data_IF_088318211046
#
_entry.id   IF_088318211046
#
_cell.length_a   1.000
_cell.length_b   1.000
_cell.length_c   1.000
_cell.angle_alpha   90.00
_cell.angle_beta   90.00
_cell.angle_gamma   90.00
#
_symmetry.space_group_name_H-M   'P 1'
#
loop_
_entity.id
_entity.type
_entity.pdbx_description
1 polymer ?
#
# COMPACT_ATOMS: atom_id res chain seq x y z
N UNK A 1 15.74 4.02 8.50
CA UNK A 1 14.87 2.68 8.11
C UNK A 1 14.02 2.26 8.91
N UNK A 2 12.58 2.00 8.53
CA UNK A 2 12.19 1.25 9.56
C UNK A 2 11.48 0.18 8.42
N UNK A 3 11.97 -1.28 9.14
CA UNK A 3 11.47 -2.35 7.87
C UNK A 3 10.68 -3.51 8.65
N UNK A 4 9.52 -3.84 8.65
CA UNK A 4 8.81 -4.61 9.39
C UNK A 4 9.01 -6.35 8.57
N UNK A 5 9.36 -7.26 9.54
CA UNK A 5 9.25 -8.57 9.55
C UNK A 5 8.19 -9.11 9.89
N UNK A 6 7.37 -9.46 8.47
CA UNK A 6 6.75 -10.61 8.82
C UNK A 6 6.46 -11.82 8.12
N UNK A 7 5.59 -12.91 9.26
CA UNK A 7 5.63 -14.50 9.13
C UNK A 7 6.77 -15.22 8.97
N UNK A 8 8.08 -14.56 9.77
CA UNK A 8 9.47 -15.40 9.58
C UNK A 8 8.97 -15.91 10.77
N UNK A 9 10.32 -17.69 10.68
CA UNK A 9 10.27 -19.02 10.99
C UNK A 9 11.21 -18.65 11.93
N UNK A 10 12.12 -17.94 12.41
CA UNK A 10 13.25 -18.19 12.80
C UNK A 10 13.49 -16.84 13.22
N UNK A 11 13.82 -16.19 14.81
CA UNK A 11 14.82 -15.12 15.24
C UNK A 11 16.28 -15.05 13.93
N UNK A 12 15.73 -13.64 13.81
CA UNK A 12 17.20 -12.76 12.96
C UNK A 12 18.44 -12.81 13.50
N UNK A 13 18.56 -13.11 15.45
CA UNK A 13 19.72 -13.02 15.21
C UNK A 13 20.39 -11.01 15.79
N UNK A 14 19.67 -10.45 15.00
CA UNK A 14 20.12 -9.26 15.25
C UNK A 14 19.63 -8.36 15.98
N UNK A 15 20.73 -8.11 16.29
CA UNK A 15 20.90 -6.65 17.50
C UNK A 15 20.24 -5.35 17.01
N UNK A 16 19.31 -4.83 18.41
CA UNK A 16 18.96 -3.32 18.06
C UNK A 16 20.28 -2.34 17.56
N UNK A 17 20.06 -2.04 16.19
CA UNK A 17 21.54 -1.49 15.64
C UNK A 17 20.41 -0.07 14.60
N UNK A 18 21.07 1.13 14.68
CA UNK A 18 20.09 2.38 13.91
C UNK A 18 21.49 2.39 12.71
N UNK A 19 22.56 1.79 12.62
CA UNK A 19 23.54 2.49 11.83
C UNK A 19 23.70 1.23 10.75
N UNK A 20 22.93 -0.40 10.56
CA UNK A 20 22.38 -1.06 9.90
C UNK A 20 22.17 -0.94 8.03
N UNK A 21 22.46 -0.90 7.43
CA UNK A 21 21.86 -1.22 5.82
C UNK A 21 20.71 -1.49 5.49
N UNK A 22 19.96 -0.40 5.59
CA UNK A 22 18.60 -1.05 5.15
C UNK A 22 18.47 -2.92 4.27
N UNK A 23 18.99 -2.63 3.30
CA UNK A 23 19.14 -4.13 2.22
C UNK A 23 19.76 -5.29 3.12
N UNK A 24 20.37 -5.12 4.32
CA UNK A 24 20.93 -5.93 4.81
C UNK A 24 19.66 -6.51 5.96
N UNK A 25 18.88 -5.66 6.58
CA UNK A 25 17.76 -5.89 7.06
C UNK A 25 17.22 -6.43 6.44
N UNK A 26 16.43 -6.19 5.40
CA UNK A 26 15.51 -7.13 4.19
C UNK A 26 16.27 -8.18 3.97
N UNK A 27 17.18 -8.84 3.44
CA UNK A 27 17.75 -9.84 3.31
C UNK A 27 18.02 -11.04 4.79
N UNK A 28 17.97 -10.34 5.78
CA UNK A 28 18.03 -11.07 7.03
C UNK A 28 16.29 -11.56 7.11
N UNK A 29 15.12 -10.59 6.77
CA UNK A 29 14.03 -11.19 6.92
C UNK A 29 13.96 -12.10 6.46
N UNK A 30 14.11 -12.07 4.83
CA UNK A 30 13.67 -13.00 3.97
C UNK A 30 14.47 -14.51 3.74
N UNK A 31 16.07 -14.42 4.52
CA UNK A 31 16.85 -15.28 5.09
C UNK A 31 15.59 -16.32 6.53
N UNK A 32 15.38 -15.56 6.95
CA UNK A 32 14.41 -15.60 8.06
C UNK A 32 13.10 -16.66 7.53
N UNK A 33 12.67 -16.71 6.53
CA UNK A 33 11.24 -16.84 5.73
C UNK A 33 10.09 -16.13 6.05
N UNK A 34 10.56 -14.53 6.36
CA UNK A 34 9.60 -14.18 6.31
C UNK A 34 9.57 -12.50 4.81
N UNK A 35 8.30 -11.95 4.86
CA UNK A 35 8.55 -10.75 4.07
C UNK A 35 8.52 -9.64 4.50
N UNK A 36 9.79 -8.60 4.05
CA UNK A 36 10.13 -7.17 4.47
C UNK A 36 9.18 -6.36 4.17
N UNK A 37 9.07 -5.25 4.81
CA UNK A 37 7.96 -4.26 4.62
C UNK A 37 8.36 -2.94 4.96
N UNK A 38 8.72 -1.81 4.01
CA UNK A 38 9.25 -1.23 4.22
C UNK A 38 8.12 -0.01 5.18
N UNK A 39 8.07 0.60 6.33
CA UNK A 39 7.16 0.79 7.66
C UNK A 39 7.13 2.57 6.98
N UNK A 40 6.05 3.21 6.95
CA UNK A 40 5.42 4.50 7.03
C UNK A 40 6.32 5.80 6.34
N UNK A 41 6.90 5.27 5.34
CA UNK A 41 8.11 5.80 4.75
C UNK A 41 8.20 7.80 4.52
N UNK A 42 6.38 8.01 4.28
CA UNK A 42 6.40 9.56 4.60
C UNK A 42 6.69 9.69 5.88
N UNK A 43 6.14 9.40 6.97
CA UNK A 43 6.74 9.63 8.24
C UNK A 43 8.28 9.57 9.02
N UNK A 44 8.97 8.80 8.31
CA UNK A 44 10.00 8.60 8.42
C UNK A 44 11.28 9.51 7.34
N UNK A 45 10.33 10.20 6.39
CA UNK A 45 11.03 10.83 5.46
C UNK A 45 11.90 9.90 4.69
N UNK A 46 11.54 8.79 4.21
CA UNK A 46 12.79 8.29 3.26
C UNK A 46 12.96 8.86 2.48
N UNK A 47 13.70 8.84 1.79
CA UNK A 47 14.25 9.27 0.46
C UNK A 47 13.61 8.09 -0.92
N UNK A 48 13.10 8.83 -1.79
CA UNK A 48 12.26 7.65 -2.81
C UNK A 48 13.24 7.25 -3.43
N UNK A 49 14.29 8.22 -3.78
CA UNK A 49 15.63 7.53 -4.69
C UNK A 49 16.15 5.90 -3.83
N UNK A 50 16.02 6.13 -2.77
CA UNK A 50 17.20 5.24 -1.70
C UNK A 50 16.54 3.51 -2.11
N UNK A 51 15.27 3.90 -2.10
CA UNK A 51 13.75 2.77 -2.05
C UNK A 51 14.23 2.25 -3.27
N UNK A 52 14.34 2.80 -4.48
CA UNK A 52 14.54 2.20 -5.76
C UNK A 52 15.36 1.28 -5.89
N UNK A 53 16.65 1.61 -5.25
CA UNK A 53 18.08 0.78 -5.32
C UNK A 53 17.83 -0.25 -3.82
N UNK A 54 16.36 -0.71 -3.24
CA UNK A 54 16.38 -1.83 -2.30
C UNK A 54 15.94 -2.61 -3.14
N UNK A 55 16.23 -4.40 -2.72
CA UNK A 55 15.73 -5.53 -3.60
C UNK A 55 14.87 -6.41 -2.52
N UNK A 56 13.83 -6.91 -2.74
CA UNK A 56 13.20 -7.95 -1.67
C UNK A 56 12.29 -7.63 -1.07
N UNK A 57 11.94 -6.14 -0.86
CA UNK A 57 10.56 -5.64 -0.36
C UNK A 57 9.36 -6.12 -1.21
N UNK A 58 8.88 -6.25 0.07
CA UNK A 58 7.40 -7.34 -0.73
C UNK A 58 6.27 -6.21 -0.53
N UNK A 59 6.66 -4.83 -0.05
CA UNK A 59 5.93 -3.52 -0.33
C UNK A 59 6.40 -2.79 0.71
N UNK A 60 5.22 -1.40 0.78
CA UNK A 60 5.53 -0.29 1.74
C UNK A 60 4.46 0.32 2.67
N UNK A 61 4.10 0.57 3.53
CA UNK A 61 2.80 1.29 3.91
C UNK A 61 2.45 2.57 3.18
N UNK A 62 1.50 2.27 2.62
CA UNK A 62 0.73 3.45 2.30
C UNK A 62 0.30 4.20 3.20
N UNK A 63 -0.53 3.67 4.25
CA UNK A 63 -0.94 4.55 5.24
C UNK A 63 -0.73 4.08 6.66
N UNK A 64 -0.45 4.88 7.50
CA UNK A 64 0.12 4.43 8.85
C UNK A 64 -0.68 5.48 10.08
N UNK A 65 -1.76 4.90 10.56
CA UNK A 65 -2.51 5.84 11.70
C UNK A 65 -1.92 6.42 12.53
N UNK A 66 -1.13 5.97 13.20
CA UNK A 66 -0.04 6.66 14.59
C UNK A 66 0.68 7.75 13.71
N UNK A 67 0.96 7.96 12.75
CA UNK A 67 1.65 8.88 11.80
C UNK A 67 0.46 10.09 11.58
N UNK A 68 -0.87 9.94 11.97
CA UNK A 68 -1.52 11.34 11.73
C UNK A 68 -2.14 11.36 12.82
N UNK A 69 -2.41 13.08 13.13
CA UNK A 69 -3.43 13.72 14.38
C UNK A 69 -4.73 13.11 14.64
N UNK A 70 -4.88 12.89 15.45
CA UNK A 70 -4.45 13.53 17.17
C UNK A 70 -2.99 12.90 17.81
N UNK A 71 -2.75 11.67 16.87
CA UNK A 71 -1.73 11.31 17.56
C UNK A 71 -0.44 11.43 17.40
N UNK A 72 0.41 10.84 18.00
CA UNK A 72 2.29 10.45 17.86
C UNK A 72 2.93 11.32 16.25
N UNK A 73 3.24 12.13 16.32
CA UNK A 73 3.80 12.55 14.63
C UNK A 73 3.54 13.25 13.44
N UNK A 74 2.52 14.35 13.25
CA UNK A 74 2.02 14.79 12.60
C UNK A 74 1.07 14.81 11.42
N UNK A 75 0.99 15.06 10.54
CA UNK A 75 0.22 14.59 9.19
C UNK A 75 0.71 13.90 7.79
N UNK A 76 1.52 12.74 8.63
CA UNK A 76 2.44 12.14 8.09
C UNK A 76 1.91 10.63 7.40
N UNK A 77 0.49 10.01 7.77
CA UNK A 77 0.30 8.83 7.80
C UNK A 77 -0.44 8.53 5.75
N UNK A 78 -0.49 9.62 5.03
CA UNK A 78 -0.75 9.29 4.16
C UNK A 78 1.30 9.16 2.80
N UNK A 79 0.98 8.16 2.88
CA UNK A 79 2.57 7.90 1.73
C UNK A 79 2.17 7.80 0.17
N UNK A 80 0.79 7.63 -0.15
CA UNK A 80 0.51 7.52 -1.45
C UNK A 80 1.29 8.16 -2.30
N UNK A 81 1.63 9.34 -2.39
CA UNK A 81 2.87 10.03 -3.12
C UNK A 81 4.26 9.67 -3.71
N UNK A 82 4.92 8.50 -2.64
CA UNK A 82 5.77 7.34 -2.74
C UNK A 82 5.36 6.59 -3.80
N UNK A 83 4.47 5.84 -3.35
CA UNK A 83 3.66 5.26 -4.56
C UNK A 83 3.95 5.25 -6.31
N UNK A 84 2.80 6.37 -5.94
CA UNK A 84 3.27 7.34 -7.78
C UNK A 84 4.86 7.60 -7.88
N UNK A 85 5.53 8.37 -7.19
CA UNK A 85 7.17 8.32 -7.70
C UNK A 85 7.61 7.27 -8.16
N UNK A 86 7.44 6.09 -7.07
CA UNK A 86 8.36 4.68 -7.55
C UNK A 86 7.66 4.26 -8.72
N UNK A 87 6.20 4.21 -8.41
CA UNK A 87 5.81 3.36 -10.04
C UNK A 87 5.98 4.29 -11.27
N UNK A 88 6.21 5.59 -11.43
CA UNK A 88 6.52 6.53 -12.00
C UNK A 88 7.58 5.97 -12.94
N UNK A 89 8.58 5.41 -12.23
CA UNK A 89 10.04 4.99 -12.19
C UNK A 89 10.46 3.66 -12.53
N UNK A 90 9.10 2.53 -12.67
CA UNK A 90 9.04 0.96 -12.96
C UNK A 90 9.15 0.12 -11.89
N UNK A 91 9.38 0.76 -10.61
CA UNK A 91 9.35 -0.01 -9.18
C UNK A 91 7.49 -0.35 -8.71
N UNK A 92 7.01 -1.28 -8.71
CA UNK A 92 5.62 -1.30 -8.09
C UNK A 92 5.25 -2.30 -6.88
N UNK A 93 5.50 -1.69 -5.83
CA UNK A 93 5.31 -2.09 -4.44
C UNK A 93 3.51 -2.52 -4.02
N UNK A 94 3.69 -3.47 -3.48
CA UNK A 94 2.33 -3.04 -2.77
C UNK A 94 1.96 -2.48 -1.69
N UNK A 95 0.70 -2.26 -1.37
CA UNK A 95 0.31 -1.07 -0.27
C UNK A 95 -0.33 -2.04 0.38
N UNK A 96 0.38 -1.54 1.78
CA UNK A 96 0.20 -2.12 3.07
C UNK A 96 -0.75 -1.06 3.78
N UNK A 97 -1.30 -1.34 4.96
CA UNK A 97 -1.70 -0.26 5.89
C UNK A 97 -1.85 -0.89 7.19
N UNK A 98 -1.11 0.07 8.28
CA UNK A 98 -1.02 -0.55 9.64
C UNK A 98 -1.51 0.90 10.44
N UNK A 99 -1.92 0.21 11.73
CA UNK A 99 -2.24 1.18 12.74
C UNK A 99 -0.91 1.85 13.22
N UNK A 100 0.01 1.36 13.41
CA UNK A 100 1.07 1.28 14.25
C UNK A 100 0.74 1.90 15.76
N UNK A 101 -0.49 0.70 16.40
CA UNK A 101 -0.39 1.38 17.57
C UNK A 101 0.30 0.78 18.76
N UNK A 102 0.28 2.05 19.58
CA UNK A 102 1.00 1.67 21.21
C UNK A 102 0.48 1.80 22.17
N UNK A 103 -0.62 2.74 22.26
CA UNK A 103 -1.35 3.14 23.66
C UNK A 103 -3.03 2.56 23.76
N UNK A 104 -3.36 2.29 22.40
CA UNK A 104 -5.22 1.76 22.72
C UNK A 104 -5.68 3.35 22.61
N UNK A 105 -5.36 3.94 22.38
CA UNK A 105 -5.87 5.44 22.51
C UNK A 105 -6.99 6.22 21.49
N UNK A 106 -7.58 4.65 20.49
CA UNK A 106 -8.32 5.04 19.13
C UNK A 106 -7.63 5.30 18.19
N UNK A 107 -6.15 5.12 18.16
CA UNK A 107 -5.50 4.82 16.94
C UNK A 107 -5.11 3.61 16.35
N UNK A 108 -5.72 2.59 17.31
CA UNK A 108 -6.37 1.08 16.83
C UNK A 108 -7.49 1.03 15.83
N UNK A 109 -7.26 -0.03 14.86
CA UNK A 109 -8.74 -0.38 13.83
C UNK A 109 -9.06 0.56 13.09
N UNK A 110 -7.92 1.45 12.92
CA UNK A 110 -8.18 2.44 11.77
C UNK A 110 -8.02 2.19 10.50
N UNK A 111 -6.89 1.22 10.24
CA UNK A 111 -6.63 0.90 8.74
C UNK A 111 -5.99 -0.27 9.04
N UNK A 112 -6.43 -1.28 7.80
CA UNK A 112 -6.17 -2.46 7.76
C UNK A 112 -5.71 -2.85 6.21
N UNK A 113 -4.85 -4.20 5.91
CA UNK A 113 -5.32 -4.85 4.48
C UNK A 113 -6.49 -5.70 4.53
N UNK A 114 -6.96 -5.84 3.56
CA UNK A 114 -8.43 -6.89 2.89
C UNK A 114 -7.23 -8.11 2.18
N UNK A 115 -7.21 -9.08 2.62
CA UNK A 115 -6.91 -10.46 2.04
C UNK A 115 -7.74 -11.48 1.20
N UNK A 116 -6.84 -11.69 0.09
CA UNK A 116 -7.78 -12.81 -0.44
C UNK A 116 -7.39 -14.06 -0.22
N UNK A 117 -7.37 -14.92 0.71
CA UNK A 117 -6.54 -15.68 0.81
C UNK A 117 -7.39 -17.20 0.84
N UNK A 118 -6.85 -17.77 0.48
CA UNK A 118 -8.13 -19.53 -0.09
C UNK A 118 -8.49 -19.91 1.28
N UNK A 119 -7.76 -20.23 2.31
CA UNK A 119 -7.93 -20.28 4.18
C UNK A 119 -7.73 -19.20 4.98
N UNK A 120 -8.78 -19.26 6.18
CA UNK A 120 -8.06 -18.08 6.74
C UNK A 120 -7.29 -18.56 7.99
N UNK A 121 -6.00 -19.28 7.56
CA UNK A 121 -4.72 -19.81 8.34
C UNK A 121 -3.68 -19.00 7.91
N UNK A 122 -2.63 -19.29 9.12
CA UNK A 122 -1.22 -18.73 9.03
C UNK A 122 -0.64 -18.91 7.14
N UNK A 123 -0.77 -19.73 7.21
CA UNK A 123 -0.16 -20.22 5.37
C UNK A 123 -1.03 -19.95 4.37
N UNK A 124 -2.40 -19.36 4.56
CA UNK A 124 -3.03 -19.59 3.63
C UNK A 124 -2.55 -17.77 3.34
N UNK A 125 -2.85 -17.13 4.37
CA UNK A 125 -2.33 -15.37 4.82
C UNK A 125 -1.27 -15.17 3.71
N UNK A 126 -0.02 -15.99 4.65
CA UNK A 126 0.68 -15.58 4.02
C UNK A 126 1.44 -15.44 2.27
N UNK A 127 1.08 -16.86 1.71
CA UNK A 127 0.22 -16.80 0.44
C UNK A 127 0.19 -16.06 -0.39
N UNK A 128 -1.52 -15.38 0.45
CA UNK A 128 -1.81 -14.37 -0.50
C UNK A 128 -1.18 -13.24 -0.26
N UNK A 129 -0.52 -13.01 0.74
CA UNK A 129 0.80 -11.46 1.10
C UNK A 129 1.80 -11.75 0.11
N UNK A 130 2.52 -12.73 -0.19
CA UNK A 130 3.71 -13.39 -1.23
C UNK A 130 3.21 -12.84 -2.69
N UNK A 131 1.82 -13.46 -3.41
CA UNK A 131 1.45 -13.47 -4.26
C UNK A 131 0.65 -11.84 -4.79
N UNK A 132 0.60 -10.56 -3.77
CA UNK A 132 -0.06 -9.69 -3.96
C UNK A 132 -1.05 -9.32 -3.88
N UNK A 133 -2.65 -10.53 -3.53
CA UNK A 133 -3.80 -10.39 -3.47
C UNK A 133 -4.29 -10.21 -1.91
N UNK A 134 -4.12 -8.92 -1.86
CA UNK A 134 -4.89 -8.08 -0.98
C UNK A 134 -4.88 -6.29 -1.25
N UNK A 135 -5.17 -5.83 -0.65
CA UNK A 135 -5.24 -4.31 -0.94
C UNK A 135 -5.42 -3.24 0.76
N UNK A 136 -4.99 -2.29 0.48
CA UNK A 136 -5.11 -1.25 1.59
C UNK A 136 -6.99 -0.97 2.35
N UNK A 137 -7.00 -0.63 3.45
CA UNK A 137 -7.96 -0.10 3.49
C UNK A 137 -8.12 0.77 4.88
N UNK A 138 -9.53 1.79 4.90
CA UNK A 138 -9.92 2.51 6.66
C UNK A 138 -11.15 1.86 6.53
N UNK A 139 -12.15 1.26 5.26
CA UNK A 139 -13.11 1.21 5.29
C UNK A 139 -13.74 0.80 4.29
N UNK A 140 -13.65 1.84 2.97
CA UNK A 140 -14.12 1.35 1.50
C UNK A 140 -13.59 -0.17 1.28
N UNK A 141 -14.16 -0.48 0.32
CA UNK A 141 -14.02 -1.71 -0.10
C UNK A 141 -13.92 -2.12 -1.36
N UNK A 142 -12.73 -2.79 -1.83
CA UNK A 142 -12.62 -3.24 -3.76
C UNK A 142 -13.66 -4.20 -3.66
N UNK A 143 -14.43 -4.78 -4.51
CA UNK A 143 -15.13 -6.01 -4.91
C UNK A 143 -14.11 -6.85 -6.01
N UNK A 144 -13.42 -5.22 -7.22
CA UNK A 144 -12.70 -5.94 -8.32
C UNK A 144 -12.33 -4.83 -8.72
N UNK A 145 -11.04 -5.37 -9.40
CA UNK A 145 -10.28 -4.26 -10.57
C UNK A 145 -9.60 -4.96 -11.27
N UNK A 146 -10.06 -4.97 -12.70
CA UNK A 146 -10.31 -5.56 -13.89
C UNK A 146 -9.57 -4.82 -15.09
N UNK A 147 -8.38 -5.09 -15.72
CA UNK A 147 -7.61 -3.88 -16.78
C UNK A 147 -7.87 -4.98 -17.99
N UNK A 148 -8.70 -4.62 -18.98
CA UNK A 148 -9.42 -5.46 -20.57
C UNK A 148 -9.48 -4.35 -21.49
N UNK A 149 -9.07 -4.66 -22.43
CA UNK A 149 -9.42 -3.05 -23.78
C UNK A 149 -9.01 -2.09 -23.45
N UNK A 150 -7.62 -1.64 -22.80
CA UNK A 150 -7.26 -0.13 -22.99
C UNK A 150 -7.92 0.61 -21.85
N UNK A 151 -9.06 -0.44 -20.55
CA UNK A 151 -9.65 0.40 -19.44
C UNK A 151 -9.54 -0.55 -18.37
N UNK A 152 -9.47 0.16 -17.16
CA UNK A 152 -9.63 -0.33 -16.24
C UNK A 152 -11.02 0.35 -15.58
N UNK A 153 -11.41 -1.07 -15.20
CA UNK A 153 -12.98 -1.38 -14.87
C UNK A 153 -12.97 -1.38 -13.24
N UNK A 154 -13.32 -0.67 -11.84
CA UNK A 154 -13.20 -0.63 -10.57
C UNK A 154 -14.83 -1.41 -10.42
N UNK A 155 -15.04 -2.03 -9.53
CA UNK A 155 -16.29 -2.02 -8.62
C UNK A 155 -16.08 -2.86 -6.84
N UNK A 156 -16.83 -1.65 -6.27
CA UNK A 156 -16.68 -1.31 -4.80
C UNK A 156 -17.94 -0.87 -4.12
N UNK A 157 -17.63 -1.39 -3.13
CA UNK A 157 -18.50 -0.67 -1.87
C UNK A 157 -18.37 0.23 -0.71
N UNK A 158 -18.95 0.90 0.19
CA UNK A 158 -18.51 2.23 0.80
C UNK A 158 -17.95 3.05 0.13
N UNK A 159 -17.65 3.54 -1.33
CA UNK A 159 -17.29 4.76 -1.58
C UNK A 159 -17.89 5.79 -2.27
N UNK A 160 -17.86 6.97 -2.12
CA UNK A 160 -18.39 7.96 -2.40
C UNK A 160 -18.05 8.28 -4.09
N UNK A 161 -15.99 8.00 -4.20
CA UNK A 161 -14.96 8.46 -5.27
C UNK A 161 -14.75 7.76 -5.15
N UNK A 162 -14.27 7.58 -6.33
CA UNK A 162 -13.36 6.66 -7.42
C UNK A 162 -12.18 7.48 -8.18
N UNK A 163 -10.73 7.36 -7.43
CA UNK A 163 -9.74 8.07 -8.37
C UNK A 163 -8.61 7.14 -8.72
N UNK A 164 -8.14 7.82 -9.98
CA UNK A 164 -6.69 6.53 -10.87
C UNK A 164 -5.99 7.40 -10.88
N UNK A 165 -4.77 7.82 -10.27
CA UNK A 165 -3.81 7.73 -10.28
C UNK A 165 -2.94 7.13 -11.38
N UNK A 166 -1.92 7.91 -11.89
CA UNK A 166 -1.22 7.57 -12.96
C UNK A 166 -0.03 8.84 -13.43
N UNK A 167 1.06 8.47 -14.41
CA UNK A 167 2.09 9.46 -14.62
C UNK A 167 1.50 10.64 -15.92
N UNK A 168 0.21 10.32 -15.90
CA UNK A 168 -0.66 11.55 -17.07
C UNK A 168 -0.51 12.94 -16.72
N UNK A 169 -0.15 13.80 -16.99
CA UNK A 169 -0.16 14.87 -16.70
C UNK A 169 -1.61 15.51 -15.90
N UNK A 170 -2.09 15.21 -16.76
CA UNK A 170 -3.86 15.87 -16.83
C UNK A 170 -4.46 15.24 -17.82
N UNK A 171 -5.88 14.67 -17.13
CA UNK A 171 -7.30 14.20 -17.88
C UNK A 171 -7.87 14.14 -16.72
N UNK A 172 -9.32 14.20 -17.38
CA UNK A 172 -10.58 15.03 -17.20
C UNK A 172 -11.26 13.33 -15.95
N UNK A 173 -10.87 12.69 -16.25
CA UNK A 173 -11.53 11.17 -16.23
C UNK A 173 -11.30 10.63 -14.73
N UNK A 174 -10.15 11.19 -14.12
CA UNK A 174 -9.17 10.25 -13.50
C UNK A 174 -10.41 10.04 -11.97
N UNK A 175 -11.23 11.52 -11.83
CA UNK A 175 -11.77 11.94 -10.39
C UNK A 175 -13.79 11.53 -10.59
N UNK A 176 -14.00 10.47 -10.21
CA UNK A 176 -15.35 10.11 -10.79
C UNK A 176 -15.64 9.45 -9.21
N UNK A 177 -17.41 10.18 -9.57
CA UNK A 177 -18.26 10.10 -8.62
C UNK A 177 -18.43 8.51 -8.84
N UNK A 178 -18.85 7.83 -7.61
CA UNK A 178 -19.22 6.40 -7.78
C UNK A 178 -20.61 6.41 -8.45
N UNK A 179 -20.86 5.62 -9.51
CA UNK A 179 -22.03 5.09 -10.30
C UNK A 179 -22.45 3.71 -10.45
N UNK A 180 -23.25 3.14 -10.08
CA UNK A 180 -23.55 1.94 -10.49
C UNK A 180 -22.70 1.08 -9.91
N UNK A 181 -21.98 1.19 -8.49
CA UNK A 181 -21.16 0.82 -7.70
C UNK A 181 -19.61 0.62 -8.17
N UNK A 182 -19.48 1.36 -9.29
CA UNK A 182 -17.81 1.28 -9.62
C UNK A 182 -17.83 2.23 -10.62
N UNK A 183 -16.76 2.16 -11.46
CA UNK A 183 -16.26 3.41 -11.85
C UNK A 183 -15.47 2.44 -13.55
N UNK A 184 -15.46 3.55 -14.36
CA UNK A 184 -14.22 2.50 -15.45
C UNK A 184 -13.22 3.63 -16.09
N UNK A 185 -11.93 3.52 -16.34
CA UNK A 185 -11.03 4.69 -16.10
C UNK A 185 -10.12 4.06 -18.13
N UNK A 186 -10.87 5.14 -18.64
CA UNK A 186 -9.40 4.64 -19.96
C UNK A 186 -7.77 5.12 -19.77
N UNK A 187 -7.18 4.54 -20.17
CA UNK A 187 -5.67 4.09 -19.70
C UNK A 187 -5.26 5.16 -21.06
N UNK A 188 -4.53 6.00 -20.76
CA UNK A 188 -3.53 6.47 -21.86
C UNK A 188 -2.89 6.17 -21.96
N UNK A 189 -2.42 6.98 -23.62
CA UNK A 189 -1.42 6.54 -24.33
C UNK A 189 0.25 7.24 -23.19
N UNK A 190 0.34 7.76 -22.19
CA UNK A 190 1.22 8.19 -21.51
C UNK A 190 1.26 7.65 -20.27
N UNK A 191 -0.18 6.89 -19.58
CA UNK A 191 -0.11 5.95 -18.62
C UNK A 191 1.26 4.91 -18.81
N UNK A 192 1.95 5.29 -17.86
CA UNK A 192 3.13 3.83 -17.49
C UNK A 192 2.49 2.92 -16.37
N UNK A 193 1.65 3.25 -15.42
CA UNK A 193 0.65 2.71 -14.39
C UNK A 193 -0.42 3.31 -13.68
N UNK A 194 -1.57 2.81 -13.69
CA UNK A 194 -2.82 3.12 -12.54
C UNK A 194 -2.37 2.88 -11.47
N UNK A 195 -3.07 3.50 -10.51
CA UNK A 195 -3.67 3.16 -9.01
C UNK A 195 -4.57 3.87 -8.53
N UNK A 196 -5.99 2.72 -8.30
CA UNK A 196 -7.15 3.09 -7.57
C UNK A 196 -6.95 3.25 -6.40
N UNK A 197 -8.09 4.23 -5.77
CA UNK A 197 -7.72 5.32 -4.55
C UNK A 197 -9.80 5.13 -4.59
N UNK A 198 -10.30 4.53 -3.36
CA UNK A 198 -11.30 5.19 -3.47
C UNK A 198 -11.80 6.00 -1.80
N UNK A 199 -12.64 6.73 -1.94
CA UNK A 199 -12.51 7.83 -0.88
C UNK A 199 -14.04 7.93 -0.61
N UNK A 200 -14.51 7.95 0.57
CA UNK A 200 -15.85 7.60 1.15
C UNK A 200 -16.30 9.45 1.82
N UNK A 201 -17.35 9.28 2.22
CA UNK A 201 -17.92 10.61 2.59
C UNK A 201 -17.23 10.98 4.16
N UNK A 202 -16.81 10.78 4.91
CA UNK A 202 -15.77 10.87 5.76
C UNK A 202 -14.38 11.22 5.20
N UNK A 203 -14.13 11.19 4.12
CA UNK A 203 -12.41 10.83 3.39
C UNK A 203 -11.54 9.61 4.01
N UNK A 204 -12.28 8.62 4.21
CA UNK A 204 -11.48 7.30 4.68
C UNK A 204 -11.48 6.71 3.10
N UNK A 205 -10.35 6.41 3.13
CA UNK A 205 -9.80 5.65 1.54
C UNK A 205 -9.23 4.06 1.98
N UNK A 206 -9.77 3.65 0.93
CA UNK A 206 -8.56 2.09 0.09
C UNK A 206 -7.87 2.47 -1.05
N UNK A 207 -6.62 1.18 -0.99
CA UNK A 207 -5.81 1.77 -1.97
C UNK A 207 -5.42 0.48 -2.49
N UNK A 208 -5.71 0.44 -4.26
CA UNK A 208 -4.60 -0.07 -4.40
C UNK A 208 -3.13 -0.64 -4.83
N UNK A 209 -2.17 -1.69 -4.59
CA UNK A 209 -1.22 -1.09 -5.04
C UNK A 209 -0.76 -0.82 -7.07
N UNK A 210 0.08 0.13 -6.89
CA UNK A 210 -0.05 0.67 -8.89
C UNK A 210 0.20 -0.83 -9.79
N UNK A 211 -0.34 -0.98 -10.74
CA UNK A 211 -0.06 -2.01 -11.30
C UNK A 211 0.02 -0.91 -12.77
N UNK A 212 1.72 -1.70 -13.56
CA UNK A 212 1.53 -1.06 -15.00
C UNK A 212 0.76 -1.45 -15.97
N UNK A 213 0.49 -0.45 -16.90
CA UNK A 213 -0.25 -0.38 -18.21
C UNK A 213 -0.01 -0.25 -19.52
#
# INVERSE_FOLDING_TARGET
YHILGIGMDKKTGLKMDNTRPPQKIIDTIINAGGIAILAHPAWSLTEPSEVMELNGLAGAEIYNTVSNVPFNNGRRADSSLYFDLWASKGKYLQCFAGDDSHWYQGEEAQSFIMVKAKECTREGILDALKEGNFYASQGPLFDSIKVEDGKVFVTCSGAERIVFYSNTVWCSDRSQMMKDNGAVYEIKSTDKYVRVELIDEKGKMAWSAPFSV
#
